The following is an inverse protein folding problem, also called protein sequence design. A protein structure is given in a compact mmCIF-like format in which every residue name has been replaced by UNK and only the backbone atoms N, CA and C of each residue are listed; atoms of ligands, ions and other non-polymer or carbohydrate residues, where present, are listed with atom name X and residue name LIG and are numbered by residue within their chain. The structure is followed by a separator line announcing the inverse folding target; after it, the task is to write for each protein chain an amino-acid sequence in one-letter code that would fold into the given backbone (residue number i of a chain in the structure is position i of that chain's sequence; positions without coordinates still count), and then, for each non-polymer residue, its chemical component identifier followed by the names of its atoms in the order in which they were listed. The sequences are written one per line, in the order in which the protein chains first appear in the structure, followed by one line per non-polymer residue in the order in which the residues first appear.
data_IF_679780791951
#
_entry.id   IF_679780791951
#
_cell.length_a   1.000
_cell.length_b   1.000
_cell.length_c   1.000
_cell.angle_alpha   90.00
_cell.angle_beta   90.00
_cell.angle_gamma   90.00
#
_symmetry.space_group_name_H-M   'P 1'
#
loop_
_entity.id
_entity.type
_entity.pdbx_description
1 polymer ?
#
# COMPACT_ATOMS: atom_id res chain seq x y z
N UNK A 1 9.14 8.44 5.04
CA UNK A 1 9.34 6.89 5.05
C UNK A 1 9.75 6.26 3.72
N UNK A 2 10.88 6.43 3.58
CA UNK A 2 11.03 5.89 2.12
C UNK A 2 12.66 4.65 2.26
N UNK A 3 13.16 4.22 3.51
CA UNK A 3 14.34 3.97 4.17
C UNK A 3 14.12 2.36 4.77
N UNK A 4 12.72 2.25 4.76
CA UNK A 4 12.41 0.88 5.34
C UNK A 4 12.46 -0.65 4.71
N UNK A 5 12.88 -0.72 3.43
CA UNK A 5 12.44 -1.64 2.57
C UNK A 5 13.77 -2.04 1.57
N UNK A 6 15.09 -1.41 1.98
CA UNK A 6 16.26 -1.62 1.79
C UNK A 6 17.19 -2.50 2.41
N UNK A 7 16.42 -2.75 3.42
CA UNK A 7 17.39 -3.68 4.71
C UNK A 7 17.63 -4.69 4.01
N UNK A 8 18.78 -5.34 4.08
CA UNK A 8 18.77 -6.87 4.03
C UNK A 8 17.78 -7.53 5.36
N UNK A 9 16.96 -8.97 5.05
CA UNK A 9 16.31 -9.19 5.53
C UNK A 9 16.17 -9.59 7.11
N UNK A 10 17.60 -9.60 7.85
CA UNK A 10 17.72 -9.84 9.10
C UNK A 10 18.01 -8.39 9.66
N UNK A 11 18.04 -7.24 9.00
CA UNK A 11 18.48 -5.65 9.58
C UNK A 11 16.90 -5.72 10.21
N UNK A 12 15.82 -5.51 9.22
CA UNK A 12 14.24 -5.32 8.93
C UNK A 12 13.70 -6.17 10.29
N UNK A 13 13.87 -7.32 10.61
CA UNK A 13 13.52 -8.47 11.40
C UNK A 13 13.78 -7.37 13.14
N UNK A 14 15.06 -6.70 13.13
CA UNK A 14 15.79 -6.36 14.04
C UNK A 14 15.08 -4.23 14.61
N UNK A 15 14.80 -4.54 13.24
CA UNK A 15 14.32 -2.62 13.10
C UNK A 15 12.80 -2.76 13.73
N UNK A 16 12.40 -3.58 13.39
CA UNK A 16 10.67 -4.14 13.31
C UNK A 16 10.21 -4.29 14.45
N UNK A 17 11.27 -4.91 15.38
CA UNK A 17 10.73 -5.63 16.66
C UNK A 17 11.59 -4.48 17.56
N UNK A 18 12.14 -3.75 17.23
CA UNK A 18 12.57 -2.44 18.23
C UNK A 18 11.50 -1.25 17.84
N UNK A 19 11.24 -1.17 16.57
CA UNK A 19 9.83 -0.31 16.49
C UNK A 19 8.88 -0.63 17.45
N UNK A 20 8.59 -1.94 17.48
CA UNK A 20 7.04 -2.39 18.18
C UNK A 20 7.51 -2.65 19.26
N UNK A 21 8.94 -2.51 20.06
CA UNK A 21 8.79 -2.08 21.39
C UNK A 21 8.62 -0.62 21.87
N UNK A 22 9.48 -0.17 20.84
CA UNK A 22 8.49 1.69 21.40
C UNK A 22 7.77 2.08 20.71
N UNK A 23 7.14 1.84 20.03
CA UNK A 23 5.53 1.95 20.20
C UNK A 23 4.62 1.28 21.22
N UNK A 24 5.17 0.13 21.49
CA UNK A 24 3.97 -0.28 22.56
C UNK A 24 4.20 0.27 23.88
N UNK A 25 5.01 0.85 23.70
CA UNK A 25 5.29 1.66 25.47
C UNK A 25 4.95 3.77 25.17
N UNK A 26 4.67 3.89 23.23
CA UNK A 26 3.94 4.92 23.60
C UNK A 26 2.47 5.66 24.17
N UNK A 27 2.26 6.43 24.60
CA UNK A 27 1.05 6.94 25.19
C UNK A 27 -0.02 7.03 24.52
N UNK A 28 0.37 7.64 23.25
CA UNK A 28 -0.42 7.60 21.59
C UNK A 28 -1.25 6.37 21.37
N UNK A 29 -2.22 6.72 21.64
CA UNK A 29 -3.27 5.10 21.51
C UNK A 29 -3.69 4.74 20.34
N UNK A 30 -3.39 5.52 18.97
CA UNK A 30 -3.73 5.42 17.93
C UNK A 30 -2.14 4.33 17.66
N UNK A 31 -1.13 4.91 18.43
CA UNK A 31 0.12 4.03 17.63
C UNK A 31 0.30 2.80 18.42
N UNK A 32 -0.58 2.90 19.57
CA UNK A 32 -0.31 1.34 20.28
C UNK A 32 -1.11 0.64 19.37
N UNK A 33 -2.17 0.82 18.78
CA UNK A 33 -3.54 0.18 18.30
C UNK A 33 -2.63 -0.19 16.71
N UNK A 34 -2.04 1.05 16.29
CA UNK A 34 -1.25 0.51 14.79
C UNK A 34 0.01 -0.92 15.54
N UNK A 35 0.67 -0.43 16.42
CA UNK A 35 1.85 -1.89 17.02
C UNK A 35 0.63 -2.97 16.88
N UNK A 36 -0.20 -3.17 17.39
CA UNK A 36 -1.20 -4.64 17.88
C UNK A 36 -1.51 -4.71 16.47
N UNK A 37 -1.52 -4.13 15.33
CA UNK A 37 -1.92 -4.17 13.91
C UNK A 37 -0.98 -5.31 13.43
N UNK A 38 0.56 -4.40 13.31
CA UNK A 38 1.45 -4.80 12.70
C UNK A 38 2.30 -5.91 13.58
N UNK A 39 1.88 -6.50 14.66
CA UNK A 39 2.29 -7.45 15.10
C UNK A 39 1.48 -8.85 14.94
N UNK A 40 0.44 -8.79 14.78
CA UNK A 40 -0.35 -9.79 14.28
C UNK A 40 0.01 -10.22 12.86
N UNK A 41 0.46 -9.00 12.01
CA UNK A 41 1.07 -8.94 10.66
C UNK A 41 2.49 -9.56 10.22
N UNK A 42 3.12 -9.59 11.44
CA UNK A 42 4.42 -9.51 11.62
C UNK A 42 4.91 -10.71 10.75
N UNK A 43 5.03 -12.26 10.62
CA UNK A 43 5.53 -13.01 10.04
C UNK A 43 5.33 -12.89 8.13
N UNK A 44 3.78 -12.31 8.15
CA UNK A 44 3.33 -11.72 6.39
C UNK A 44 4.64 -10.39 6.29
N UNK A 45 4.82 -9.67 7.25
CA UNK A 45 5.56 -8.45 6.94
C UNK A 45 7.19 -8.59 6.81
N UNK A 46 7.44 -9.26 7.32
CA UNK A 46 8.65 -10.02 7.02
C UNK A 46 8.74 -10.94 6.05
N UNK A 47 7.65 -12.17 5.46
CA UNK A 47 7.67 -12.74 4.36
C UNK A 47 7.62 -11.70 3.17
N UNK A 48 7.16 -10.43 2.96
CA UNK A 48 7.07 -9.40 1.83
C UNK A 48 7.88 -8.40 1.69
N UNK A 49 9.00 -8.42 2.47
CA UNK A 49 10.56 -8.03 2.76
C UNK A 49 11.78 -8.81 2.09
N UNK A 50 11.18 -10.09 2.46
CA UNK A 50 12.33 -11.38 1.64
C UNK A 50 12.55 -11.08 0.45
N UNK A 51 11.35 -10.84 -0.51
CA UNK A 51 11.93 -10.35 -2.08
C UNK A 51 12.24 -9.20 -2.34
N UNK A 52 12.78 -8.28 -1.41
CA UNK A 52 13.41 -7.03 -1.89
C UNK A 52 13.08 -6.06 -2.70
N UNK A 53 11.19 -6.02 -2.60
CA UNK A 53 10.34 -5.75 -3.60
C UNK A 53 10.28 -4.34 -3.30
N UNK A 54 10.99 -3.30 -3.98
CA UNK A 54 10.88 -1.79 -3.41
C UNK A 54 9.41 -1.45 -3.73
N UNK A 55 9.17 -0.40 -2.82
CA UNK A 55 7.57 0.88 -2.62
C UNK A 55 7.13 1.06 -3.56
N UNK A 56 8.55 1.64 -4.63
CA UNK A 56 8.06 1.86 -5.82
C UNK A 56 7.00 1.08 -6.75
N UNK A 57 6.79 0.51 -7.06
CA UNK A 57 5.51 -0.12 -7.47
C UNK A 57 4.33 -0.05 -6.69
N UNK A 58 4.40 -0.66 -5.13
CA UNK A 58 2.99 -0.29 -4.59
C UNK A 58 2.57 1.10 -4.88
N UNK A 59 3.64 1.94 -4.45
CA UNK A 59 3.26 3.72 -4.84
C UNK A 59 3.01 4.41 -6.17
N UNK A 60 3.72 3.55 -6.89
CA UNK A 60 3.13 4.50 -8.45
C UNK A 60 1.79 3.69 -8.58
N UNK A 61 1.30 2.62 -7.55
CA UNK A 61 0.00 1.98 -7.91
C UNK A 61 -0.90 2.91 -7.14
N UNK A 62 -0.92 3.10 -6.44
CA UNK A 62 -1.34 4.07 -5.22
C UNK A 62 -1.74 5.87 -5.62
N UNK A 63 -0.48 6.03 -6.20
CA UNK A 63 -0.09 7.43 -7.03
C UNK A 63 -1.38 7.85 -8.26
N UNK A 64 -1.63 6.05 -8.85
CA UNK A 64 -2.82 6.21 -10.27
C UNK A 64 -3.80 6.18 -9.63
N UNK A 65 -4.27 5.19 -8.70
CA UNK A 65 -5.58 5.23 -7.68
C UNK A 65 -5.74 6.67 -6.91
N UNK A 66 -4.98 7.73 -7.00
CA UNK A 66 -5.14 8.94 -6.31
C UNK A 66 -5.90 9.74 -7.08
N UNK A 67 -5.30 9.87 -8.03
CA UNK A 67 -5.24 10.20 -9.87
C UNK A 67 -6.59 10.36 -10.16
N UNK A 68 -6.68 8.74 -10.68
CA UNK A 68 -7.38 8.52 -11.13
C UNK A 68 -9.35 9.16 -9.93
N UNK A 69 -9.21 8.84 -8.84
CA UNK A 69 -10.28 9.82 -7.78
C UNK A 69 -9.99 10.71 -7.46
N UNK A 70 -9.73 12.12 -7.93
CA UNK A 70 -9.26 13.18 -8.37
C UNK A 70 -9.95 13.60 -10.09
N UNK A 71 -9.58 13.23 -10.54
CA UNK A 71 -10.00 13.01 -11.82
C UNK A 71 -11.32 12.76 -12.41
N UNK A 72 -11.90 11.94 -11.37
CA UNK A 72 -13.32 11.55 -11.26
C UNK A 72 -14.19 12.76 -10.11
N UNK A 73 -13.60 13.75 -9.69
CA UNK A 73 -14.24 14.36 -8.62
C UNK A 73 -14.78 13.69 -7.54
N UNK A 74 -14.48 12.21 -7.40
CA UNK A 74 -15.14 11.10 -6.24
C UNK A 74 -16.03 10.42 -7.04
N UNK A 75 -16.40 9.22 -6.50
CA UNK A 75 -17.24 8.57 -6.80
C UNK A 75 -18.58 7.99 -5.92
N UNK A 76 -19.52 8.14 -6.60
CA UNK A 76 -20.78 8.11 -5.46
C UNK A 76 -21.04 6.24 -5.14
N UNK A 77 -20.98 5.47 -5.79
CA UNK A 77 -20.50 4.29 -5.54
C UNK A 77 -19.00 3.19 -4.93
N UNK A 78 -18.86 2.69 -4.31
CA UNK A 78 -17.34 1.92 -4.31
C UNK A 78 -17.15 1.32 -5.91
N UNK A 79 -18.65 0.47 -5.66
CA UNK A 79 -17.98 -0.12 -7.13
C UNK A 79 -17.73 0.13 -8.49
N UNK A 80 -18.00 1.47 -8.60
CA UNK A 80 -17.79 2.20 -9.51
C UNK A 80 -15.94 2.86 -10.01
N UNK A 81 -15.47 2.84 -8.71
CA UNK A 81 -14.15 3.04 -8.05
C UNK A 81 -13.21 1.68 -8.61
N UNK A 82 -13.79 0.82 -7.91
CA UNK A 82 -13.43 -0.73 -8.04
C UNK A 82 -12.80 -0.78 -9.90
N UNK A 83 -14.11 -1.05 -10.75
CA UNK A 83 -14.21 -0.72 -11.80
C UNK A 83 -13.55 0.09 -13.06
N UNK A 84 -13.19 1.09 -12.39
CA UNK A 84 -12.28 2.11 -13.24
C UNK A 84 -10.67 2.00 -12.37
N UNK A 85 -10.27 1.40 -11.37
CA UNK A 85 -9.13 0.89 -10.84
C UNK A 85 -8.86 -0.15 -11.86
N UNK A 86 -9.50 -1.26 -11.98
CA UNK A 86 -9.57 -2.89 -12.76
C UNK A 86 -9.13 -2.28 -14.69
N UNK A 87 -9.99 -0.99 -14.58
CA UNK A 87 -9.96 -0.69 -15.88
C UNK A 87 -8.21 -0.23 -16.09
N UNK A 88 -8.08 0.56 -15.40
CA UNK A 88 -6.62 1.55 -15.16
C UNK A 88 -5.44 1.35 -14.97
N UNK A 89 -5.54 0.09 -14.28
CA UNK A 89 -4.44 -1.18 -13.66
C UNK A 89 -4.14 -2.17 -13.71
N UNK A 90 -4.98 -2.59 -14.09
CA UNK A 90 -5.10 -3.83 -14.86
C UNK A 90 -3.94 -4.14 -16.38
N UNK A 91 -3.54 -3.43 -17.03
CA UNK A 91 -3.06 -2.87 -18.33
C UNK A 91 -3.76 -3.56 -19.56
N UNK A 92 -5.04 -3.96 -19.11
CA UNK A 92 -5.89 -5.09 -20.67
C UNK A 92 -5.90 -4.01 -21.29
N UNK A 93 -5.68 -4.64 -22.76
CA UNK A 93 -5.97 -3.95 -24.24
C UNK A 93 -7.37 -3.57 -24.48
N UNK A 94 -7.56 -2.55 -23.69
CA UNK A 94 -9.37 -1.89 -24.02
C UNK A 94 -9.49 -0.99 -24.99
N UNK A 95 -9.74 -1.21 -26.20
CA UNK A 95 -10.32 -0.52 -27.42
C UNK A 95 -11.75 -0.11 -26.74
N UNK A 96 -11.44 1.49 -26.71
CA UNK A 96 -13.27 2.27 -26.49
C UNK A 96 -13.63 2.16 -27.71
N UNK A 97 -14.46 1.89 -28.21
CA UNK A 97 -15.55 2.05 -29.22
C UNK A 97 -15.65 3.56 -29.90
N UNK A 98 -14.43 4.07 -30.69
CA UNK A 98 -14.75 5.32 -31.41
C UNK A 98 -16.30 5.75 -31.31
N UNK A 99 -16.57 7.08 -31.20
CA UNK A 99 -18.03 7.49 -31.30
C UNK A 99 -17.78 7.62 -33.11
N UNK A 100 -18.87 7.10 -33.92
CA UNK A 100 -18.95 7.35 -35.14
C UNK A 100 -19.62 8.39 -35.57
N UNK A 101 -18.81 9.82 -35.92
CA UNK A 101 -20.02 10.73 -36.15
C UNK A 101 -20.31 10.62 -37.20
#
# INVERSE_FOLDING_TARGET
MRTLLHQPAGQAEGELKRWINWASHSRIPEIVELCRKIRRRRDDILRTIRPGHSNARLEAFNNRIKVTIRMAYGFHHVDNLIAMIKLKCSGLPIRLPVPVL
#
